data_IF_242281781642
#
_entry.id   IF_242281781642
#
_cell.length_a   1.000
_cell.length_b   1.000
_cell.length_c   1.000
_cell.angle_alpha   90.00
_cell.angle_beta   90.00
_cell.angle_gamma   90.00
#
_symmetry.space_group_name_H-M   'P 1'
#
loop_
_entity.id
_entity.type
_entity.pdbx_description
1 polymer ?
#
# COMPACT_ATOMS: atom_id res chain seq x y z
N UNK A 1 15.23 -29.82 -26.05
CA UNK A 1 13.94 -29.55 -25.65
C UNK A 1 13.49 -29.79 -24.06
N UNK A 2 13.92 -29.27 -23.04
CA UNK A 2 14.02 -29.35 -21.64
C UNK A 2 12.55 -28.79 -21.23
N UNK A 3 11.75 -29.93 -20.77
CA UNK A 3 10.44 -29.62 -19.94
C UNK A 3 10.54 -29.01 -19.14
N UNK A 4 9.89 -27.63 -18.61
CA UNK A 4 10.02 -27.04 -16.82
C UNK A 4 9.47 -27.84 -16.34
N UNK A 5 10.14 -28.69 -15.27
CA UNK A 5 9.51 -29.41 -14.07
C UNK A 5 8.60 -28.58 -13.49
N UNK A 6 7.34 -29.42 -12.88
CA UNK A 6 6.65 -28.94 -12.16
C UNK A 6 6.98 -28.51 -11.02
N UNK A 7 6.36 -27.17 -10.74
CA UNK A 7 6.70 -26.12 -8.96
C UNK A 7 6.04 -26.99 -7.96
N UNK A 8 6.26 -28.55 -7.41
CA UNK A 8 5.63 -29.01 -6.53
C UNK A 8 5.19 -27.89 -5.08
N UNK A 9 3.93 -28.01 -5.20
CA UNK A 9 3.44 -27.27 -3.96
C UNK A 9 3.86 -26.92 -2.13
N UNK A 10 4.59 -27.95 -2.07
CA UNK A 10 5.94 -27.96 -0.94
C UNK A 10 5.97 -26.69 -0.54
N UNK A 11 5.68 -26.29 0.54
CA UNK A 11 6.15 -24.61 0.91
C UNK A 11 7.56 -24.83 1.48
N UNK A 12 8.63 -24.62 0.49
CA UNK A 12 9.84 -24.99 0.65
C UNK A 12 10.27 -23.62 2.46
N UNK A 13 11.06 -24.54 2.97
CA UNK A 13 11.25 -23.55 4.47
C UNK A 13 12.11 -22.25 3.99
N UNK A 14 11.65 -21.08 4.90
CA UNK A 14 12.99 -20.66 4.38
C UNK A 14 14.09 -20.07 4.62
N UNK A 15 15.04 -19.62 3.94
CA UNK A 15 16.52 -19.71 4.08
C UNK A 15 17.00 -19.17 5.54
N UNK A 16 18.04 -19.76 5.96
CA UNK A 16 18.45 -18.96 7.43
C UNK A 16 18.37 -17.11 7.17
N UNK A 17 19.41 -16.76 6.26
CA UNK A 17 19.20 -15.40 5.65
C UNK A 17 18.05 -14.87 5.58
N UNK A 18 17.03 -15.18 4.85
CA UNK A 18 15.58 -14.53 5.46
C UNK A 18 14.95 -14.30 6.55
N UNK A 19 14.71 -15.58 7.77
CA UNK A 19 14.92 -15.47 9.01
C UNK A 19 16.02 -14.34 9.82
N UNK A 20 16.50 -14.15 9.04
CA UNK A 20 17.63 -13.07 10.06
C UNK A 20 16.94 -11.61 10.09
N UNK A 21 17.21 -11.49 8.38
CA UNK A 21 16.70 -10.11 7.58
C UNK A 21 15.43 -9.43 8.03
N UNK A 22 14.17 -10.56 7.87
CA UNK A 22 12.96 -10.66 8.78
C UNK A 22 13.01 -10.05 9.91
N UNK A 23 13.74 -10.87 10.85
CA UNK A 23 13.76 -10.04 11.72
C UNK A 23 14.13 -8.87 12.34
N UNK A 24 15.32 -8.56 11.72
CA UNK A 24 15.49 -7.42 11.45
C UNK A 24 15.04 -5.90 11.09
N UNK A 25 14.44 -6.48 10.33
CA UNK A 25 13.34 -5.65 9.14
C UNK A 25 12.25 -5.34 10.13
N UNK A 26 11.63 -6.11 10.82
CA UNK A 26 10.67 -6.22 11.80
C UNK A 26 10.54 -5.79 13.76
N UNK A 27 12.21 -5.73 14.15
CA UNK A 27 12.65 -5.29 14.67
C UNK A 27 12.90 -3.04 14.32
N UNK A 28 13.54 -2.95 13.32
CA UNK A 28 13.30 -1.41 12.43
C UNK A 28 11.54 -0.82 12.32
N UNK A 29 11.14 -1.80 12.18
CA UNK A 29 9.48 -1.30 12.11
C UNK A 29 9.15 -1.18 13.13
N UNK A 30 9.11 -2.25 14.19
CA UNK A 30 8.59 -2.10 15.47
C UNK A 30 9.09 -0.76 16.40
N UNK A 31 10.50 -0.66 16.53
CA UNK A 31 11.25 0.57 17.29
C UNK A 31 10.82 1.94 16.44
N UNK A 32 10.21 1.88 15.16
CA UNK A 32 9.96 3.30 14.68
C UNK A 32 8.15 3.49 14.75
N UNK A 33 7.54 2.50 14.84
CA UNK A 33 6.11 2.78 15.12
C UNK A 33 5.26 2.31 15.93
N UNK A 34 6.53 2.22 17.59
CA UNK A 34 6.08 2.08 18.87
C UNK A 34 5.91 3.52 19.10
N UNK A 35 6.07 4.40 18.33
CA UNK A 35 5.96 5.90 19.11
C UNK A 35 4.47 6.44 19.93
N UNK A 36 4.76 7.25 20.60
CA UNK A 36 3.06 7.69 21.11
C UNK A 36 2.55 7.75 19.97
N UNK A 37 1.12 7.92 20.53
CA UNK A 37 -0.34 8.10 18.88
C UNK A 37 -0.23 9.79 19.40
N UNK A 38 -0.01 10.48 18.29
CA UNK A 38 -0.17 11.91 18.37
C UNK A 38 -0.73 11.98 17.50
N UNK A 39 -2.51 11.86 16.64
CA UNK A 39 -2.99 12.16 16.22
C UNK A 39 -4.44 13.57 16.94
N UNK A 40 -4.61 14.38 16.14
CA UNK A 40 -6.20 14.74 16.32
C UNK A 40 -7.31 14.16 16.04
N UNK A 41 -6.91 13.23 15.44
CA UNK A 41 -8.54 12.60 14.91
C UNK A 41 -9.07 11.00 15.98
N UNK A 42 -7.86 11.14 16.25
CA UNK A 42 -7.82 9.32 16.73
C UNK A 42 -9.89 9.62 17.82
N UNK A 43 -9.34 11.25 18.92
CA UNK A 43 -10.62 11.40 19.74
C UNK A 43 -12.08 11.55 18.82
N UNK A 44 -12.12 11.42 17.49
CA UNK A 44 -13.46 11.35 16.45
C UNK A 44 -13.43 10.06 16.32
N UNK A 45 -12.51 9.23 15.94
CA UNK A 45 -12.59 7.89 15.99
C UNK A 45 -13.05 7.15 16.86
N UNK A 46 -12.74 7.22 17.66
CA UNK A 46 -13.08 6.71 19.22
C UNK A 46 -14.84 6.97 19.60
N UNK A 47 -15.24 8.35 19.36
CA UNK A 47 -16.57 8.73 19.56
C UNK A 47 -17.29 8.46 18.29
N UNK A 48 -17.13 8.26 17.25
CA UNK A 48 -17.93 7.56 16.19
C UNK A 48 -18.16 5.87 16.30
N UNK A 49 -16.78 5.38 16.86
CA UNK A 49 -17.03 3.91 16.93
C UNK A 49 -17.70 3.49 18.23
N UNK A 50 -17.64 4.29 19.48
CA UNK A 50 -18.87 4.17 20.53
C UNK A 50 -20.53 4.34 20.01
N UNK A 51 -20.09 5.21 19.14
CA UNK A 51 -22.06 5.81 18.97
C UNK A 51 -22.24 4.73 17.90
N UNK A 52 -21.54 4.07 17.16
CA UNK A 52 -22.14 2.85 16.18
C UNK A 52 -22.72 1.61 16.81
N UNK A 53 -21.79 1.25 18.03
CA UNK A 53 -22.11 0.02 19.04
C UNK A 53 -22.70 0.58 19.87
N UNK A 54 -23.73 1.65 20.50
CA UNK A 54 -24.60 2.35 21.01
C UNK A 54 -25.90 2.12 20.31
N UNK A 55 -25.77 2.90 19.22
CA UNK A 55 -26.72 3.29 18.45
C UNK A 55 -27.34 2.33 16.92
N UNK A 56 -26.37 1.54 16.86
CA UNK A 56 -26.56 0.02 15.68
C UNK A 56 -26.69 1.41 14.70
N UNK A 57 -26.09 2.28 14.56
CA UNK A 57 -26.23 3.17 13.26
C UNK A 57 -25.05 4.16 12.86
N UNK A 58 -24.48 4.34 11.74
CA UNK A 58 -23.25 5.25 11.10
C UNK A 58 -23.59 6.66 11.53
N UNK A 59 -23.36 7.78 12.56
CA UNK A 59 -23.64 9.21 12.63
C UNK A 59 -23.25 9.98 11.42
N UNK A 60 -24.71 10.56 11.42
CA UNK A 60 -24.61 11.73 10.26
C UNK A 60 -23.09 12.74 11.08
N UNK A 61 -22.63 13.91 9.94
CA UNK A 61 -22.20 14.87 10.37
C UNK A 61 -22.74 15.45 11.52
N UNK A 62 -24.08 15.80 11.32
CA UNK A 62 -25.01 16.54 11.76
C UNK A 62 -24.96 16.02 13.68
N UNK A 63 -25.12 14.89 13.68
CA UNK A 63 -24.78 14.09 14.73
C UNK A 63 -24.08 14.30 15.96
N UNK A 64 -22.51 15.00 15.15
CA UNK A 64 -21.67 15.12 16.40
C UNK A 64 -20.91 16.50 15.99
N UNK A 65 -21.34 17.06 15.24
CA UNK A 65 -20.67 18.83 15.20
C UNK A 65 -21.52 19.71 15.69
N UNK A 66 -21.20 20.35 16.22
CA UNK A 66 -21.96 22.14 16.87
C UNK A 66 -22.71 22.73 15.69
N UNK A 67 -22.08 22.31 14.55
CA UNK A 67 -22.60 23.58 13.11
C UNK A 67 -23.27 22.24 11.96
N UNK A 68 -24.79 22.46 12.40
CA UNK A 68 -25.67 21.45 11.45
C UNK A 68 -26.09 21.78 10.08
N UNK A 69 -24.68 21.84 9.45
CA UNK A 69 -24.51 21.78 8.07
C UNK A 69 -25.42 20.80 7.36
N UNK A 70 -26.51 21.15 6.71
CA UNK A 70 -26.71 19.84 6.00
C UNK A 70 -26.05 19.45 4.62
N UNK A 71 -25.84 18.21 4.20
CA UNK A 71 -24.65 17.89 3.53
C UNK A 71 -23.99 17.16 3.23
N UNK A 72 -24.00 16.39 2.43
CA UNK A 72 -23.34 15.02 1.90
C UNK A 72 -22.08 15.22 2.47
N UNK A 73 -21.92 13.98 3.87
CA UNK A 73 -20.11 13.70 3.89
C UNK A 73 -19.95 12.30 4.21
N UNK A 74 -19.38 11.76 3.52
CA UNK A 74 -19.03 10.53 3.06
C UNK A 74 -18.56 9.86 4.64
N UNK A 75 -19.07 9.08 4.76
CA UNK A 75 -18.63 8.17 6.74
C UNK A 75 -17.98 7.16 5.48
N UNK A 76 -16.60 6.84 5.26
CA UNK A 76 -16.22 5.88 4.20
C UNK A 76 -15.68 4.56 5.53
N UNK A 77 -15.47 4.70 6.14
CA UNK A 77 -14.51 4.02 7.65
C UNK A 77 -15.39 3.91 8.85
N UNK A 78 -17.00 3.12 9.06
CA UNK A 78 -17.40 2.75 10.32
C UNK A 78 -17.05 1.30 10.84
N UNK A 79 -15.87 0.86 9.81
CA UNK A 79 -15.31 -0.39 10.66
C UNK A 79 -14.41 -0.43 10.58
N UNK A 80 -13.51 0.87 10.94
CA UNK A 80 -12.10 1.23 11.67
C UNK A 80 -12.86 2.15 12.73
N UNK A 81 -13.88 3.04 12.67
CA UNK A 81 -13.76 3.48 13.74
C UNK A 81 -14.59 2.72 15.16
N UNK A 82 -15.48 1.46 14.40
CA UNK A 82 -15.46 0.24 15.49
C UNK A 82 -14.51 -0.17 16.32
N UNK A 83 -13.69 -0.82 15.19
CA UNK A 83 -12.51 -1.51 14.89
C UNK A 83 -11.39 -0.51 16.68
N UNK A 84 -11.12 0.52 16.21
CA UNK A 84 -10.22 1.42 16.75
C UNK A 84 -11.07 1.84 18.56
N UNK A 85 -12.69 2.03 18.85
CA UNK A 85 -12.93 1.60 19.94
C UNK A 85 -12.82 0.18 20.59
N UNK A 86 -13.19 -0.46 19.93
CA UNK A 86 -12.86 -2.18 20.91
C UNK A 86 -11.86 -2.17 21.04
N UNK A 87 -10.54 -1.74 20.59
CA UNK A 87 -9.02 -1.99 20.58
C UNK A 87 -8.86 -1.16 22.16
N UNK A 88 -9.27 0.23 21.77
CA UNK A 88 -9.03 1.07 22.94
C UNK A 88 -9.90 0.37 24.20
N UNK A 89 -11.23 0.06 23.64
CA UNK A 89 -11.82 -0.32 24.97
C UNK A 89 -11.51 -1.89 25.90
N UNK A 90 -10.72 -2.09 25.23
CA UNK A 90 -10.02 -3.66 25.63
C UNK A 90 -8.37 -3.28 26.22
N UNK A 91 -7.79 -2.32 25.77
CA UNK A 91 -6.01 -1.92 26.31
C UNK A 91 -5.46 -0.91 26.40
N UNK A 92 -6.63 0.56 26.24
CA UNK A 92 -6.47 1.80 26.41
C UNK A 92 -5.97 2.15 25.04
N UNK A 93 -4.73 2.90 25.02
CA UNK A 93 -3.80 3.51 24.42
C UNK A 93 -2.33 2.63 23.97
N UNK A 94 -2.39 1.83 24.75
CA UNK A 94 -1.11 0.52 24.57
C UNK A 94 -1.90 0.03 23.29
N UNK A 95 -3.60 -1.20 23.59
CA UNK A 95 -3.95 -1.54 22.49
C UNK A 95 -3.80 -0.52 21.62
N UNK A 96 -4.19 0.13 21.36
CA UNK A 96 -4.04 1.32 19.67
C UNK A 96 -2.82 1.10 19.36
N UNK A 97 -1.52 1.62 20.31
CA UNK A 97 -0.06 1.38 19.89
C UNK A 97 0.03 -0.01 18.96
N UNK A 98 0.11 -1.21 19.91
CA UNK A 98 -0.18 -2.50 19.50
C UNK A 98 -0.92 -3.00 17.92
N UNK A 99 -1.94 -2.38 18.13
CA UNK A 99 -2.74 -2.44 16.71
C UNK A 99 -2.22 -2.03 15.92
N UNK A 100 -1.65 -0.32 15.52
CA UNK A 100 -0.97 0.62 14.67
C UNK A 100 0.04 -0.34 14.46
N UNK A 101 1.20 -0.69 15.43
CA UNK A 101 2.04 -1.53 14.54
C UNK A 101 1.99 -2.88 13.87
N UNK A 102 0.67 -3.12 14.84
CA UNK A 102 0.54 -4.75 14.00
C UNK A 102 0.09 -4.41 12.41
N UNK A 103 -0.94 -3.60 12.31
CA UNK A 103 -1.16 -2.76 10.81
C UNK A 103 0.26 -2.66 9.99
N UNK A 104 1.15 -2.19 10.61
CA UNK A 104 2.25 -1.65 9.57
C UNK A 104 3.10 -2.96 9.40
N UNK A 105 3.71 -3.81 10.62
CA UNK A 105 4.19 -4.38 10.63
C UNK A 105 3.36 -6.04 9.04
N UNK A 106 2.39 -5.73 9.32
CA UNK A 106 1.10 -6.68 8.32
C UNK A 106 1.42 -6.37 7.14
N UNK A 107 1.20 -4.81 6.86
CA UNK A 107 1.88 -4.04 5.47
C UNK A 107 3.27 -4.74 4.71
N UNK A 108 4.23 -4.63 5.88
CA UNK A 108 5.44 -4.91 5.09
C UNK A 108 5.98 -6.32 5.15
N UNK A 109 5.15 -7.17 5.66
CA UNK A 109 5.21 -8.76 5.62
C UNK A 109 4.30 -8.91 4.22
N UNK A 110 3.21 -8.58 3.88
CA UNK A 110 2.52 -8.56 2.59
C UNK A 110 3.54 -8.00 1.37
N UNK A 111 4.36 -6.95 1.97
CA UNK A 111 5.02 -6.87 0.43
C UNK A 111 6.23 -7.28 0.43
N UNK A 112 6.75 -8.05 1.78
CA UNK A 112 7.74 -8.85 1.17
C UNK A 112 7.17 -9.97 0.31
N UNK A 113 6.19 -10.87 0.73
CA UNK A 113 5.38 -11.91 0.08
C UNK A 113 5.40 -11.71 -1.10
N UNK A 114 5.20 -9.96 -1.22
CA UNK A 114 4.90 -9.82 -2.67
C UNK A 114 6.10 -10.05 -3.47
N UNK A 115 7.11 -9.52 -2.85
CA UNK A 115 8.47 -9.41 -3.82
C UNK A 115 9.08 -10.23 -3.07
N UNK A 116 8.93 -11.46 -2.89
CA UNK A 116 9.67 -12.89 -2.28
C UNK A 116 10.31 -13.44 -3.00
N UNK A 117 10.45 -13.56 -4.73
CA UNK A 117 11.79 -13.70 -5.67
C UNK A 117 12.62 -12.71 -5.78
N UNK A 118 12.73 -11.65 -5.13
CA UNK A 118 13.90 -10.36 -5.35
C UNK A 118 15.12 -10.84 -4.01
N UNK A 119 15.00 -11.38 -3.14
CA UNK A 119 15.96 -12.00 -1.93
C UNK A 119 15.82 -11.16 -0.89
N UNK A 120 16.59 -11.64 -0.07
CA UNK A 120 16.46 -10.55 1.28
C UNK A 120 16.86 -8.92 1.41
N UNK A 121 17.93 -9.00 0.52
CA UNK A 121 18.77 -7.59 0.46
C UNK A 121 17.72 -6.72 0.15
N UNK A 122 17.58 -7.42 -1.43
CA UNK A 122 16.53 -6.15 -2.10
C UNK A 122 14.75 -5.68 -1.73
N UNK A 123 14.34 -7.09 -0.62
CA UNK A 123 13.69 -6.04 0.31
C UNK A 123 13.87 -5.48 1.35
N UNK A 124 14.93 -5.41 2.07
CA UNK A 124 15.43 -4.62 3.03
C UNK A 124 15.61 -2.95 2.11
N UNK A 125 16.27 -3.36 1.27
CA UNK A 125 16.50 -1.55 0.65
C UNK A 125 14.89 -0.96 0.11
N UNK A 126 14.03 -1.97 -0.42
CA UNK A 126 12.55 -1.71 -0.33
C UNK A 126 12.03 -1.38 0.87
N UNK A 127 12.51 -1.57 1.76
CA UNK A 127 11.21 -1.48 3.07
C UNK A 127 12.09 -0.14 3.78
N UNK A 128 13.40 0.32 3.10
CA UNK A 128 13.94 1.38 3.98
C UNK A 128 13.12 2.68 3.11
N UNK A 129 13.13 2.35 1.53
CA UNK A 129 12.58 3.44 1.09
C UNK A 129 10.78 3.77 1.12
N UNK A 130 10.02 2.53 0.94
CA UNK A 130 8.68 2.92 1.17
C UNK A 130 8.42 3.15 3.14
N UNK A 131 9.58 2.73 3.90
CA UNK A 131 9.54 3.61 5.73
C UNK A 131 9.40 5.21 5.12
N UNK A 132 10.79 5.84 4.34
CA UNK A 132 10.85 7.09 3.96
C UNK A 132 9.57 7.56 3.49
N UNK A 133 8.49 6.65 2.42
CA UNK A 133 7.37 7.37 2.10
C UNK A 133 6.68 8.04 3.31
N UNK A 134 6.44 6.25 4.06
CA UNK A 134 5.30 6.26 4.90
C UNK A 134 5.09 6.60 6.01
N UNK A 135 6.45 6.88 6.83
CA UNK A 135 6.45 6.90 7.74
C UNK A 135 5.43 8.34 8.89
N UNK A 136 5.59 9.64 7.94
CA UNK A 136 4.66 10.59 8.39
C UNK A 136 2.57 10.09 8.67
N UNK A 137 2.56 8.80 8.49
CA UNK A 137 1.84 8.56 8.04
C UNK A 137 1.11 7.38 9.10
N UNK A 138 2.73 7.03 10.14
CA UNK A 138 2.39 5.50 11.04
C UNK A 138 1.68 6.02 12.11
N UNK A 139 0.36 6.54 12.53
CA UNK A 139 -0.38 7.18 12.67
C UNK A 139 -1.60 6.54 13.38
N UNK A 140 -2.69 6.29 14.30
CA UNK A 140 -4.01 6.00 14.22
C UNK A 140 -4.29 6.74 13.38
N UNK A 141 -4.52 6.05 11.65
CA UNK A 141 -5.43 6.78 11.02
C UNK A 141 -5.84 5.47 10.17
N UNK A 142 -6.97 5.96 9.75
CA UNK A 142 -7.44 4.86 8.93
C UNK A 142 -7.08 4.31 7.35
N UNK A 143 -6.14 5.36 7.50
CA UNK A 143 -5.18 4.89 5.60
C UNK A 143 -4.26 4.12 5.82
N UNK A 144 -3.97 4.06 6.67
CA UNK A 144 -3.14 2.55 7.59
C UNK A 144 -3.50 1.32 6.83
N UNK A 145 -5.03 0.83 7.11
CA UNK A 145 -5.97 0.19 6.57
C UNK A 145 -6.13 -0.05 5.01
N UNK A 146 -5.69 1.12 4.17
CA UNK A 146 -5.88 0.93 2.69
C UNK A 146 -4.20 1.12 2.42
N UNK A 147 -2.87 0.99 3.42
CA UNK A 147 -1.65 0.40 2.79
C UNK A 147 -1.68 -1.21 2.83
N UNK A 148 -2.67 -1.45 4.32
CA UNK A 148 -2.56 -2.94 4.32
C UNK A 148 -3.03 -3.78 3.06
N UNK A 149 -4.46 -2.88 2.59
CA UNK A 149 -4.90 -4.14 1.44
C UNK A 149 -4.42 -3.55 0.62
N UNK A 150 -3.51 -2.51 -0.02
CA UNK A 150 -2.94 -2.51 -1.37
C UNK A 150 -1.86 -3.45 -1.22
N UNK A 151 -0.69 -3.19 -0.11
CA UNK A 151 0.02 -4.69 -0.23
C UNK A 151 -0.41 -6.16 0.05
N UNK A 152 -1.60 -6.24 0.47
CA UNK A 152 -2.02 -7.64 0.78
C UNK A 152 -2.46 -7.77 -0.93
N UNK A 153 -3.64 -7.11 -1.56
CA UNK A 153 -3.54 -7.35 -2.94
C UNK A 153 -2.45 -7.45 -3.94
N UNK A 154 -1.39 -6.43 -3.68
CA UNK A 154 -0.07 -6.58 -4.27
C UNK A 154 0.17 -8.28 -4.07
N UNK A 155 0.45 -8.68 -2.62
CA UNK A 155 1.22 -10.27 -2.09
C UNK A 155 -0.16 -11.06 -3.15
N UNK A 156 -1.11 -11.11 -3.09
CA UNK A 156 -2.23 -11.85 -3.80
C UNK A 156 -1.73 -11.88 -5.30
N UNK A 157 -2.18 -10.96 -6.22
CA UNK A 157 -1.77 -11.03 -7.49
C UNK A 157 -0.75 -10.73 -8.04
N UNK A 158 0.37 -9.92 -7.34
CA UNK A 158 1.08 -9.37 -8.08
C UNK A 158 2.55 -10.34 -8.37
N UNK A 159 2.62 -11.15 -7.69
CA UNK A 159 3.76 -13.09 -7.48
C UNK A 159 3.97 -13.29 -9.42
N UNK A 160 3.09 -13.49 -9.75
CA UNK A 160 2.96 -14.35 -11.00
C UNK A 160 2.06 -13.50 -11.79
N UNK A 161 2.40 -13.82 -13.11
CA UNK A 161 1.68 -12.93 -14.38
C UNK A 161 0.50 -13.85 -14.55
N UNK A 162 0.45 -15.06 -14.01
CA UNK A 162 -0.68 -16.43 -13.72
C UNK A 162 -1.48 -16.10 -12.59
N UNK A 163 -2.96 -15.97 -12.85
CA UNK A 163 -3.07 -16.13 -11.78
C UNK A 163 -3.63 -17.40 -11.10
N UNK A 164 -2.90 -17.59 -9.71
CA UNK A 164 -3.15 -18.23 -8.97
C UNK A 164 -4.59 -18.32 -7.38
N UNK A 165 -4.97 -19.57 -7.13
CA UNK A 165 -5.95 -19.45 -6.19
C UNK A 165 -6.18 -18.02 -5.58
N UNK A 166 -5.31 -17.83 -4.99
CA UNK A 166 -4.75 -16.83 -3.75
C UNK A 166 -5.34 -15.35 -4.22
N UNK A 167 -5.60 -15.34 -5.95
CA UNK A 167 -6.17 -14.33 -6.31
C UNK A 167 -7.19 -13.99 -5.91
N UNK A 168 -8.40 -15.26 -5.63
CA UNK A 168 -9.69 -15.14 -5.52
C UNK A 168 -9.39 -14.76 -4.03
N UNK A 169 -8.93 -14.39 -3.36
CA UNK A 169 -8.57 -13.56 -2.11
C UNK A 169 -8.90 -12.32 -1.70
N UNK A 170 -8.29 -11.35 -3.28
CA UNK A 170 -8.53 -10.18 -3.49
C UNK A 170 -9.87 -9.26 -3.23
N UNK A 171 -11.10 -9.96 -3.69
CA UNK A 171 -12.37 -9.42 -3.70
C UNK A 171 -12.92 -8.97 -1.74
N UNK A 172 -12.67 -10.11 -1.38
CA UNK A 172 -12.78 -10.05 0.19
C UNK A 172 -12.00 -9.24 1.08
N UNK A 173 -10.72 -9.06 0.68
CA UNK A 173 -9.70 -8.25 1.52
C UNK A 173 -10.35 -6.95 0.66
N UNK A 174 -10.69 -6.71 -0.27
CA UNK A 174 -11.29 -5.11 -0.85
C UNK A 174 -12.11 -4.79 -0.06
N UNK A 175 -13.56 -6.11 0.11
CA UNK A 175 -14.76 -5.77 0.76
C UNK A 175 -14.49 -5.17 2.61
N UNK A 176 -13.42 -5.94 2.86
CA UNK A 176 -13.16 -5.58 4.34
C UNK A 176 -12.33 -4.22 4.31
N UNK A 177 -11.36 -3.68 3.48
CA UNK A 177 -10.67 -2.36 3.30
C UNK A 177 -11.18 -1.41 3.19
N UNK A 178 -12.48 -1.52 2.02
CA UNK A 178 -13.47 -0.20 1.52
C UNK A 178 -14.19 -0.12 2.82
N UNK A 179 -14.60 -0.72 3.89
CA UNK A 179 -15.72 -0.09 5.37
C UNK A 179 -14.16 0.44 6.13
N UNK A 180 -13.42 0.20 6.16
CA UNK A 180 -11.97 1.39 7.04
C UNK A 180 -11.56 2.09 6.18
N UNK A 181 -11.07 2.57 5.13
CA UNK A 181 -11.18 4.04 4.29
C UNK A 181 -11.41 3.73 2.38
N UNK A 182 -11.40 5.05 2.41
CA UNK A 182 -12.30 5.13 0.93
C UNK A 182 -10.66 4.82 -0.21
N UNK A 183 -9.51 5.20 0.53
CA UNK A 183 -8.39 5.32 -0.36
C UNK A 183 -7.89 3.58 -1.03
N UNK A 184 -8.98 2.74 -0.15
CA UNK A 184 -8.77 1.26 -0.47
C UNK A 184 -9.32 1.06 -2.00
N UNK A 185 -10.19 2.53 -2.67
CA UNK A 185 -10.37 1.70 -3.60
C UNK A 185 -9.03 1.59 -4.73
N UNK A 186 -7.88 1.95 -4.60
CA UNK A 186 -6.70 1.70 -5.09
C UNK A 186 -6.72 0.28 -5.04
N UNK A 187 -7.05 -0.53 -4.34
CA UNK A 187 -6.83 -2.05 -4.44
C UNK A 187 -7.88 -2.67 -5.32
N UNK A 188 -8.38 -2.26 -5.49
CA UNK A 188 -9.26 -3.01 -6.96
C UNK A 188 -8.84 -2.53 -8.23
N UNK A 189 -8.73 -0.86 -8.23
CA UNK A 189 -7.58 -0.58 -9.57
C UNK A 189 -5.92 -1.27 -9.67
N UNK A 190 -5.69 -1.55 -8.24
CA UNK A 190 -4.15 -2.39 -8.95
C UNK A 190 -4.81 -4.27 -9.15
N UNK A 191 -5.57 -4.33 -8.77
CA UNK A 191 -6.06 -5.79 -9.38
C UNK A 191 -6.40 -5.50 -10.83
N UNK A 192 -6.77 -4.61 -11.41
CA UNK A 192 -7.37 -4.24 -12.70
C UNK A 192 -5.99 -4.07 -13.75
N UNK A 193 -5.28 -3.15 -13.24
CA UNK A 193 -3.55 -3.18 -13.23
C UNK A 193 -3.10 -4.46 -13.79
N UNK A 194 -3.08 -5.53 -12.45
CA UNK A 194 -2.46 -6.70 -12.46
C UNK A 194 -3.28 -7.74 -13.25
N UNK A 195 -4.55 -7.92 -13.78
CA UNK A 195 -5.32 -8.24 -15.19
C UNK A 195 -4.99 -8.06 -16.19
N UNK A 196 -4.46 -6.66 -16.38
CA UNK A 196 -4.82 -6.09 -17.76
C UNK A 196 -2.93 -6.57 -18.18
N UNK A 197 -1.87 -6.50 -17.23
CA UNK A 197 -0.74 -6.73 -16.81
C UNK A 197 -0.77 -8.31 -17.80
N UNK A 198 -1.35 -8.95 -16.67
CA UNK A 198 -1.43 -10.71 -16.58
C UNK A 198 -2.01 -11.01 -18.09
N UNK A 199 -2.93 -10.31 -18.65
CA UNK A 199 -3.70 -11.07 -20.04
C UNK A 199 -2.81 -10.58 -20.91
N UNK A 200 -1.66 -9.59 -20.59
CA UNK A 200 -0.48 -9.29 -22.14
C UNK A 200 0.38 -10.30 -22.04
N UNK A 201 0.26 -11.11 -20.93
CA UNK A 201 1.48 -12.32 -21.01
C UNK A 201 0.71 -13.76 -21.14
N UNK A 202 -0.30 -13.65 -20.57
CA UNK A 202 -0.99 -15.36 -20.82
C UNK A 202 -2.03 -15.74 -21.91
N UNK A 203 -2.18 -17.17 -21.41
CA UNK A 203 -2.96 -17.87 -22.34
C UNK A 203 -4.83 -17.62 -22.26
N UNK A 204 -5.57 -17.92 -23.49
CA UNK A 204 -6.84 -17.40 -23.38
C UNK A 204 -7.61 -18.05 -22.31
N UNK A 205 -7.31 -19.22 -21.29
CA UNK A 205 -7.87 -20.03 -20.13
C UNK A 205 -7.60 -19.31 -19.44
N UNK A 206 -6.35 -18.31 -18.82
CA UNK A 206 -6.08 -17.12 -17.58
C UNK A 206 -7.09 -16.56 -17.68
N UNK A 207 -7.59 -15.83 -18.90
CA UNK A 207 -8.33 -14.53 -19.27
C UNK A 207 -9.31 -14.27 -18.13
N UNK A 208 -10.55 -15.68 -18.27
CA UNK A 208 -11.49 -15.53 -17.19
C UNK A 208 -11.33 -15.10 -15.86
N UNK A 209 -10.39 -15.76 -15.19
CA UNK A 209 -9.84 -15.56 -13.54
C UNK A 209 -9.52 -13.80 -13.75
N UNK A 210 -8.69 -13.99 -14.49
CA UNK A 210 -8.19 -12.50 -14.24
C UNK A 210 -9.61 -11.40 -14.54
N UNK A 211 -10.09 -11.22 -15.72
CA UNK A 211 -11.68 -10.69 -15.57
C UNK A 211 -12.11 -10.95 -13.98
N UNK A 212 -13.02 -12.17 -13.95
CA UNK A 212 -13.53 -12.22 -12.70
C UNK A 212 -13.15 -11.89 -11.56
N UNK A 213 -11.27 -11.97 -11.18
CA UNK A 213 -10.87 -11.73 -10.06
C UNK A 213 -11.05 -10.35 -10.02
N UNK A 214 -11.40 -9.08 -11.14
CA UNK A 214 -11.25 -7.89 -11.42
C UNK A 214 -12.43 -7.38 -11.48
N UNK A 215 -13.53 -8.17 -11.85
CA UNK A 215 -15.15 -7.73 -11.69
C UNK A 215 -15.42 -7.30 -10.62
N UNK A 216 -15.32 -9.15 -9.67
CA UNK A 216 -15.75 -9.09 -8.26
C UNK A 216 -14.95 -8.09 -7.48
N UNK A 217 -13.83 -7.97 -7.65
CA UNK A 217 -13.03 -7.08 -6.51
C UNK A 217 -13.69 -5.39 -6.78
N UNK A 218 -13.91 -5.40 -7.48
CA UNK A 218 -15.14 -3.55 -8.08
C UNK A 218 -16.52 -4.01 -7.42
N UNK A 219 -16.98 -5.25 -7.75
CA UNK A 219 -18.44 -5.86 -6.95
C UNK A 219 -18.14 -5.57 -5.15
N UNK A 220 -17.02 -5.98 -5.07
CA UNK A 220 -16.72 -5.72 -3.57
C UNK A 220 -16.65 -4.34 -2.67
N UNK A 221 -16.44 -3.30 -3.89
CA UNK A 221 -17.02 -2.24 -3.36
C UNK A 221 -18.34 -1.39 -3.31
N UNK A 222 -19.28 -2.02 -3.77
CA UNK A 222 -20.53 -1.90 -3.36
C UNK A 222 -21.17 -2.44 -1.94
N UNK A 223 -20.09 -4.10 -1.10
CA UNK A 223 -20.41 -3.70 0.10
C UNK A 223 -20.05 -2.93 1.27
N UNK A 224 -19.28 -1.72 1.10
CA UNK A 224 -19.49 -0.23 1.87
C UNK A 224 -21.01 -0.14 1.94
N UNK A 225 -21.65 0.69 3.24
CA UNK A 225 -22.61 1.10 2.88
C UNK A 225 -23.23 2.65 2.01
N UNK A 226 -22.51 2.94 1.72
CA UNK A 226 -22.59 4.11 0.77
C UNK A 226 -22.42 3.77 -0.52
N UNK A 227 -22.18 1.78 -0.96
CA UNK A 227 -22.22 1.21 -2.55
C UNK A 227 -21.23 2.27 -3.64
N UNK A 228 -22.00 2.04 -4.75
CA UNK A 228 -21.34 2.94 -5.79
C UNK A 228 -20.85 4.37 -5.51
N UNK A 229 -21.24 5.59 -4.64
CA UNK A 229 -20.92 6.72 -4.21
C UNK A 229 -19.42 6.61 -3.91
N UNK A 230 -18.95 5.62 -3.44
CA UNK A 230 -17.52 5.64 -3.19
C UNK A 230 -16.47 5.44 -4.44
N UNK A 231 -16.95 5.23 -5.31
CA UNK A 231 -16.22 5.22 -6.57
C UNK A 231 -16.74 6.52 -7.62
N UNK A 232 -17.12 7.17 -7.08
CA UNK A 232 -17.37 8.90 -7.21
C UNK A 232 -16.26 9.66 -6.62
N UNK A 233 -16.40 9.32 -5.22
CA UNK A 233 -15.46 10.10 -4.67
C UNK A 233 -14.33 10.84 -4.68
N UNK A 234 -13.49 10.01 -5.43
CA UNK A 234 -11.78 11.15 -5.73
C UNK A 234 -12.60 11.65 -7.08
N UNK A 235 -12.87 11.59 -7.57
CA UNK A 235 -13.99 12.84 -8.82
C UNK A 235 -14.38 13.74 -8.17
N UNK A 236 -15.16 13.28 -7.00
CA UNK A 236 -15.63 14.93 -6.58
C UNK A 236 -14.42 15.70 -5.20
N UNK A 237 -13.75 14.95 -4.76
CA UNK A 237 -13.15 15.52 -4.11
C UNK A 237 -11.42 16.36 -5.34
N UNK A 238 -11.40 15.70 -6.71
CA UNK A 238 -10.54 16.46 -7.51
C UNK A 238 -11.60 17.47 -8.07
N UNK A 239 -12.68 17.48 -7.96
CA UNK A 239 -13.54 18.53 -8.54
C UNK A 239 -13.53 19.82 -7.34
N UNK A 240 -13.85 19.41 -6.52
CA UNK A 240 -13.88 20.37 -5.33
C UNK A 240 -12.33 20.81 -5.01
N UNK A 241 -11.60 20.25 -5.31
CA UNK A 241 -10.11 21.17 -5.09
C UNK A 241 -9.58 21.87 -6.36
N UNK A 242 -10.24 21.46 -7.74
CA UNK A 242 -9.91 22.30 -8.72
C UNK A 242 -11.10 23.73 -8.93
N UNK A 243 -12.19 23.33 -8.30
CA UNK A 243 -13.59 24.65 -8.39
C UNK A 243 -13.48 25.18 -6.76
N UNK A 244 -12.89 24.82 -6.04
CA UNK A 244 -13.11 25.10 -4.61
C UNK A 244 -12.09 26.62 -4.38
N UNK A 245 -12.55 27.32 -3.35
CA UNK A 245 -12.18 28.59 -3.10
C UNK A 245 -10.73 28.38 -2.68
N UNK A 246 -9.55 29.06 -3.49
CA UNK A 246 -8.07 29.17 -3.40
C UNK A 246 -7.51 28.91 -1.53
N UNK A 247 -8.45 29.37 -0.52
CA UNK A 247 -8.10 28.96 0.63
C UNK A 247 -8.49 27.84 1.29
N UNK A 248 -9.12 26.56 0.45
CA UNK A 248 -9.31 25.31 0.95
C UNK A 248 -7.91 24.41 0.37
N UNK A 249 -7.21 24.57 -0.54
CA UNK A 249 -6.05 23.96 -0.85
C UNK A 249 -4.62 25.05 0.18
N UNK A 250 -4.57 25.81 0.11
CA UNK A 250 -3.95 27.27 0.75
C UNK A 250 -3.80 26.69 2.73
N UNK A 251 -4.79 26.15 3.03
CA UNK A 251 -4.86 26.17 4.56
C UNK A 251 -4.44 24.94 4.84
N UNK A 252 -5.20 23.79 4.21
CA UNK A 252 -5.01 22.33 5.06
C UNK A 252 -3.33 21.82 4.35
N UNK A 253 -2.36 22.10 5.10
CA UNK A 253 -1.10 21.26 4.85
C UNK A 253 -1.56 19.83 3.86
N UNK A 254 -2.39 19.28 4.41
CA UNK A 254 -2.38 17.41 3.50
C UNK A 254 -2.88 17.90 2.58
N UNK A 255 -3.11 18.96 1.94
CA UNK A 255 -3.80 18.92 0.47
C UNK A 255 -2.52 19.88 -0.33
N UNK A 256 -2.06 20.45 0.27
CA UNK A 256 -0.31 20.84 -0.77
C UNK A 256 0.15 19.77 -1.37
N UNK A 257 0.70 20.63 -2.04
CA UNK A 257 1.93 19.56 -3.21
C UNK A 257 3.11 19.24 -2.42
N UNK A 258 3.77 18.65 -2.63
CA UNK A 258 4.61 18.00 -2.28
C UNK A 258 6.33 19.51 -2.35
N UNK A 259 6.05 20.30 -3.55
CA UNK A 259 7.20 21.58 -3.84
C UNK A 259 6.13 22.58 -2.68
N UNK A 260 5.12 22.74 -2.71
CA UNK A 260 4.71 23.89 -1.52
C UNK A 260 4.40 24.47 -0.67
N UNK A 261 4.97 23.44 -0.04
CA UNK A 261 4.60 22.99 1.51
C UNK A 261 5.96 24.31 2.38
N UNK A 262 6.31 25.35 2.61
CA UNK A 262 7.24 26.05 3.24
C UNK A 262 7.04 26.15 4.28
N UNK A 263 6.03 25.78 4.83
CA UNK A 263 5.85 25.84 6.68
C UNK A 263 6.50 24.77 7.27
N UNK A 264 6.40 23.28 7.22
CA UNK A 264 6.91 22.07 7.57
C UNK A 264 7.98 21.67 7.06
N UNK A 265 9.18 21.69 6.75
CA UNK A 265 10.18 20.42 6.20
C UNK A 265 9.98 19.47 6.89
N UNK A 266 9.60 18.09 6.27
CA UNK A 266 9.59 16.96 6.94
C UNK A 266 9.78 15.98 6.19
N UNK A 267 11.13 14.97 6.57
CA UNK A 267 11.46 14.25 6.11
C UNK A 267 10.97 13.28 4.82
N UNK A 268 9.44 13.04 4.85
CA UNK A 268 8.92 12.81 3.59
C UNK A 268 8.03 13.49 2.70
N UNK A 269 8.45 15.07 3.16
CA UNK A 269 8.18 15.76 1.91
C UNK A 269 9.78 15.56 0.81
N UNK A 270 10.62 14.88 1.71
CA UNK A 270 11.52 15.03 0.48
C UNK A 270 12.13 13.61 -0.31
N UNK A 271 11.17 12.81 0.69
CA UNK A 271 11.13 11.04 0.43
C UNK A 271 10.93 10.77 -1.06
N UNK A 272 9.71 11.53 -2.11
CA UNK A 272 9.58 11.33 -3.46
C UNK A 272 10.74 11.49 -4.30
N UNK A 273 11.70 12.69 -4.13
CA UNK A 273 12.51 13.12 -4.92
C UNK A 273 13.87 12.64 -4.74
N UNK A 274 13.77 11.39 -3.53
CA UNK A 274 14.58 10.21 -3.67
C UNK A 274 14.06 9.07 -4.19
N UNK A 275 13.04 8.46 -3.41
CA UNK A 275 12.78 7.25 -3.99
C UNK A 275 12.33 7.09 -4.96
N UNK A 276 11.65 8.01 -5.76
CA UNK A 276 10.74 7.80 -6.45
C UNK A 276 12.19 7.59 -8.09
N UNK A 277 13.03 8.82 -7.81
CA UNK A 277 14.55 8.32 -8.75
C UNK A 277 14.93 7.44 -8.41
N UNK A 278 15.05 6.79 -7.68
CA UNK A 278 16.13 5.33 -7.18
C UNK A 278 14.80 4.16 -7.82
N UNK A 279 13.65 4.35 -7.57
CA UNK A 279 12.61 2.85 -8.04
C UNK A 279 12.49 3.03 -9.66
N UNK A 280 12.75 4.22 -10.16
CA UNK A 280 13.11 4.13 -11.91
C UNK A 280 14.66 4.15 -12.43
N UNK A 281 15.29 4.50 -11.33
CA UNK A 281 16.52 3.48 -12.27
C UNK A 281 16.88 1.88 -11.93
N UNK A 282 16.59 1.80 -10.71
CA UNK A 282 16.23 0.02 -10.25
C UNK A 282 15.67 -0.51 -11.54
N UNK A 283 14.50 0.01 -11.88
CA UNK A 283 13.68 -0.34 -13.01
C UNK A 283 14.19 -0.18 -14.13
N UNK A 284 15.07 1.27 -14.64
CA UNK A 284 15.67 1.06 -16.04
C UNK A 284 17.07 0.08 -16.00
N UNK A 285 17.85 0.05 -15.00
CA UNK A 285 18.76 -0.94 -14.68
C UNK A 285 18.48 -2.47 -15.33
N UNK A 286 17.39 -2.22 -14.93
CA UNK A 286 16.66 -3.85 -15.74
C UNK A 286 15.63 -3.39 -16.77
N UNK A 287 16.16 -2.55 -17.79
CA UNK A 287 15.30 -2.09 -18.81
C UNK A 287 14.95 -3.64 -19.54
N UNK A 288 15.90 -4.46 -19.55
CA UNK A 288 15.25 -5.63 -20.83
C UNK A 288 14.72 -6.72 -20.29
N UNK A 289 14.01 -6.24 -18.61
CA UNK A 289 12.79 -7.46 -17.92
C UNK A 289 11.85 -7.26 -17.78
N UNK A 290 11.88 -5.49 -17.86
CA UNK A 290 10.64 -4.88 -17.14
C UNK A 290 9.67 -5.49 -17.43
N UNK A 291 8.84 -5.52 -16.57
CA UNK A 291 7.60 -6.54 -16.46
C UNK A 291 6.02 -4.74 -16.64
N UNK A 292 5.07 -5.11 -17.46
CA UNK A 292 4.33 -4.10 -17.27
C UNK A 292 3.21 -3.67 -16.37
N UNK A 293 3.02 -4.76 -14.93
CA UNK A 293 3.02 -4.48 -13.88
C UNK A 293 3.78 -3.17 -13.15
N UNK A 294 5.43 -3.60 -13.19
CA UNK A 294 6.07 -2.98 -12.62
C UNK A 294 6.03 -1.59 -12.95
N UNK A 295 6.32 -1.23 -14.31
CA UNK A 295 5.60 -0.25 -15.11
C UNK A 295 4.80 0.74 -14.49
N UNK A 296 3.80 -0.26 -14.90
CA UNK A 296 2.48 0.66 -14.40
C UNK A 296 2.38 1.45 -12.69
N UNK A 297 3.05 0.40 -11.95
CA UNK A 297 3.32 0.39 -10.82
C UNK A 297 4.13 1.78 -10.17
N UNK A 298 5.69 1.59 -10.78
CA UNK A 298 5.96 2.99 -11.07
C UNK A 298 5.51 4.48 -11.30
N UNK A 299 4.69 4.46 -11.98
CA UNK A 299 3.52 5.58 -12.43
C UNK A 299 3.02 6.15 -11.45
N UNK A 300 1.91 5.02 -11.40
CA UNK A 300 1.23 5.39 -10.51
C UNK A 300 1.74 5.51 -8.88
N UNK A 301 2.94 4.92 -8.63
CA UNK A 301 3.37 5.61 -7.32
C UNK A 301 4.20 7.04 -7.29
N UNK A 302 4.58 7.00 -8.51
CA UNK A 302 5.06 8.25 -8.70
C UNK A 302 3.75 9.54 -8.61
N UNK A 303 2.62 9.24 -9.41
CA UNK A 303 1.31 10.22 -9.25
C UNK A 303 1.11 10.48 -7.73
N UNK A 304 1.28 8.97 -7.17
CA UNK A 304 0.70 9.00 -5.57
C UNK A 304 1.45 9.99 -4.99
N UNK A 305 2.96 9.83 -5.24
CA UNK A 305 4.28 10.79 -4.85
C UNK A 305 4.25 12.03 -4.56
N UNK A 306 3.79 12.64 -5.80
CA UNK A 306 4.20 13.75 -5.82
C UNK A 306 2.28 14.66 -6.17
N UNK A 307 1.64 14.17 -5.73
CA UNK A 307 0.23 14.78 -6.10
C UNK A 307 -0.21 15.75 -5.09
N UNK A 308 0.27 14.96 -3.43
CA UNK A 308 -0.45 15.49 -2.44
C UNK A 308 0.07 15.14 -1.15
N UNK A 309 0.92 15.98 -0.13
CA UNK A 309 1.29 15.57 0.88
C UNK A 309 0.40 14.38 1.80
N UNK A 310 -0.52 14.33 1.48
CA UNK A 310 -1.36 12.87 1.92
C UNK A 310 -1.65 11.78 1.24
N UNK A 311 -0.76 11.92 0.04
CA UNK A 311 -0.54 10.82 -0.62
C UNK A 311 0.35 9.92 -1.17
N UNK A 312 1.32 10.78 -0.58
CA UNK A 312 2.71 10.16 -0.61
C UNK A 312 2.86 8.88 0.43
N UNK A 313 2.49 8.59 1.42
CA UNK A 313 2.79 7.47 1.87
C UNK A 313 1.92 6.11 1.37
N UNK A 314 0.64 6.34 0.31
CA UNK A 314 0.25 5.49 -0.67
C UNK A 314 1.43 4.63 -1.55
N UNK A 315 2.41 5.83 -2.27
CA UNK A 315 3.42 5.73 -3.25
C UNK A 315 4.15 4.23 -2.14
N UNK A 316 4.23 4.63 -0.99
CA UNK A 316 5.33 3.34 -0.61
C UNK A 316 5.02 1.39 -1.02
N UNK A 317 3.38 1.46 -0.69
CA UNK A 317 3.69 0.18 -0.82
C UNK A 317 3.38 -0.20 -2.71
N UNK A 318 3.29 0.42 -3.76
CA UNK A 318 3.22 0.97 -5.08
C UNK A 318 4.64 0.47 -5.47
N UNK A 319 5.65 1.41 -5.06
CA UNK A 319 7.19 1.61 -5.15
C UNK A 319 8.33 0.56 -4.57
N UNK A 320 7.48 -0.26 -3.73
CA UNK A 320 8.31 -1.36 -2.87
C UNK A 320 8.45 -2.59 -3.88
N UNK A 321 7.63 -3.22 -4.91
CA UNK A 321 7.66 -4.70 -5.17
C UNK A 321 8.58 -4.31 -6.52
N UNK A 322 8.52 -3.00 -7.16
CA UNK A 322 9.39 -2.55 -8.42
C UNK A 322 11.01 -2.19 -7.79
N UNK A 323 11.11 -1.61 -6.89
CA UNK A 323 12.36 -1.44 -6.14
C UNK A 323 13.16 -2.81 -5.56
N UNK A 324 12.23 -4.04 -4.69
CA UNK A 324 13.26 -5.01 -4.85
C UNK A 324 13.13 -5.93 -5.60
N UNK A 325 12.52 -6.00 -6.84
CA UNK A 325 12.63 -6.96 -8.21
C UNK A 325 13.48 -6.25 -8.97
N UNK A 326 13.53 -5.27 -9.41
CA UNK A 326 14.21 -4.89 -10.33
C UNK A 326 15.71 -4.11 -9.84
N UNK A 327 15.87 -3.99 -8.17
CA UNK A 327 17.40 -4.17 -7.68
C UNK A 327 18.05 -6.00 -7.80
N UNK A 328 16.66 -6.86 -7.86
CA UNK A 328 17.59 -8.03 -7.23
C UNK A 328 18.11 -8.13 -9.20
N UNK A 329 17.28 -8.38 -10.32
CA UNK A 329 17.69 -8.74 -11.15
C UNK A 329 19.03 -7.96 -11.49
N UNK A 330 19.05 -6.82 -11.65
CA UNK A 330 20.21 -5.50 -11.89
C UNK A 330 21.58 -6.01 -11.12
N UNK A 331 21.56 -6.46 -10.36
CA UNK A 331 22.25 -6.85 -9.01
C UNK A 331 23.01 -8.35 -9.65
N UNK A 332 22.15 -9.37 -9.88
CA UNK A 332 22.10 -10.94 -10.48
C UNK A 332 22.98 -10.31 -12.08
N UNK A 333 22.51 -9.78 -12.91
CA UNK A 333 22.69 -9.59 -14.12
C UNK A 333 24.38 -9.00 -13.88
N UNK A 334 24.79 -8.18 -13.01
CA UNK A 334 25.64 -7.17 -12.93
C UNK A 334 26.90 -8.48 -12.51
N UNK A 335 26.47 -9.47 -11.37
CA UNK A 335 27.47 -10.26 -10.94
C UNK A 335 27.58 -11.56 -11.77
N UNK A 336 26.81 -11.85 -12.95
CA UNK A 336 26.59 -12.69 -13.90
C UNK A 336 27.75 -12.34 -15.10
N UNK A 337 27.92 -10.65 -15.05
CA UNK A 337 28.75 -9.76 -15.99
C UNK A 337 30.14 -9.88 -15.71
N UNK A 338 30.63 -10.64 -14.34
CA UNK A 338 32.04 -10.50 -13.75
C UNK A 338 32.14 -11.88 -14.50
N UNK A 339 34.00 -11.86 -15.09
CA UNK A 339 34.21 -12.79 -15.11
C UNK A 339 34.37 -13.46 -14.22
N UNK A 340 34.66 -15.23 -13.81
CA UNK A 340 34.77 -15.88 -12.90
C UNK A 340 36.39 -15.52 -11.98
N UNK A 341 36.10 -15.97 -11.00
CA UNK A 341 37.25 -15.62 -10.12
C UNK A 341 38.95 -16.43 -10.55
N UNK A 342 38.63 -17.49 -11.23
CA UNK A 342 39.49 -18.27 -11.46
C UNK A 342 40.42 -17.68 -13.08
N UNK A 343 39.65 -16.48 -13.17
CA UNK A 343 40.34 -15.80 -14.41
C UNK A 343 41.03 -14.20 -13.91
N UNK A 344 40.60 -14.29 -12.51
CA UNK A 344 42.31 -12.94 -12.21
C UNK A 344 43.19 -13.78 -11.55
N UNK A 345 43.85 -13.12 -12.98
CA UNK A 345 45.33 -13.53 -12.56
C UNK A 345 45.63 -12.54 -11.46
N UNK A 346 46.90 -13.34 -10.04
CA UNK A 346 47.22 -12.57 -9.26
C UNK A 346 48.46 -11.37 -9.71
N UNK A 347 47.71 -10.22 -9.26
CA UNK A 347 48.66 -8.91 -9.48
C UNK A 347 50.13 -9.80 -8.90
N UNK A 348 50.84 -9.47 -9.35
CA UNK A 348 52.42 -9.60 -9.31
C UNK A 348 52.65 -8.20 -8.90
#
# INVERSE_FOLDING_TARGET
MDSPTPVDGSARPLPMSWVGWGIAGAAFLLALGACDVFNFDVGVHLLKGKWILENGSIPRPEDLTCVKRPGFAYQDRWLFQVGTWLTWSLGGWAGLTLAKVGVIMGTFACLWVAARPAGPLACIAATLAATLLMYERWDIRSELCAHLACAAVLALVGRSPRPDRAAWAAPPVIALAMNMHALSILAPALVSVAAVAGIIHTRKEHLRVWVGVAVLSWVAVLLNPQGWRLVAVPFEYLQRYRTGPDWYQGWITELQGVTDAVAFPSVSLRAPWIVVPFAALALAANARRIRALDAALLVLGALAAFSYRRNVAAAGPLLFPVIARNLHEAVAAWAASRPPESLRMPRL
#
